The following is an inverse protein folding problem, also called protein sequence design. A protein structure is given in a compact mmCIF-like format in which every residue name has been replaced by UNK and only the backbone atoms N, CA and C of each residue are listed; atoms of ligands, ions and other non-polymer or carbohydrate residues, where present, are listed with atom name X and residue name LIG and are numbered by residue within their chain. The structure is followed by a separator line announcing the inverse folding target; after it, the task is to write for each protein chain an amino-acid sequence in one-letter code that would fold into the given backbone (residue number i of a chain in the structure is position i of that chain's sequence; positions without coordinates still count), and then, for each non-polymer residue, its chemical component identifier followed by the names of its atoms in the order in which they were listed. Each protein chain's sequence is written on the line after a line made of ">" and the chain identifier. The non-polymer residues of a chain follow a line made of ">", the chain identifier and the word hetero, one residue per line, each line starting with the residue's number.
data_IF_013758495375
#
_entry.id   IF_013758495375
#
_cell.length_a   1.000
_cell.length_b   1.000
_cell.length_c   1.000
_cell.angle_alpha   90.00
_cell.angle_beta   90.00
_cell.angle_gamma   90.00
#
_symmetry.space_group_name_H-M   'P 1'
#
loop_
_entity.id
_entity.type
_entity.pdbx_description
1 polymer ?
#
# COMPACT_ATOMS: atom_id res chain seq x y z
N UNK A 1 -32.33 -10.41 8.10
CA UNK A 1 -31.06 -10.62 6.73
C UNK A 1 -30.56 -8.85 6.99
N UNK A 2 -30.62 -8.12 7.68
CA UNK A 2 -30.04 -6.21 7.17
C UNK A 2 -29.08 -5.64 8.21
N UNK A 3 -28.50 -6.66 9.04
CA UNK A 3 -27.33 -6.00 10.11
C UNK A 3 -25.79 -6.17 9.90
N UNK A 4 -25.63 -7.32 9.01
CA UNK A 4 -24.24 -7.15 8.36
C UNK A 4 -23.44 -6.74 7.70
N UNK A 5 -23.96 -5.33 6.90
CA UNK A 5 -23.32 -4.51 5.86
C UNK A 5 -23.32 -3.67 6.34
N UNK A 6 -23.03 -3.15 7.63
CA UNK A 6 -23.20 -1.59 8.42
C UNK A 6 -22.62 -1.54 9.00
N UNK A 7 -21.33 -2.73 9.27
CA UNK A 7 -20.12 -2.39 10.53
C UNK A 7 -19.16 -2.82 9.64
N UNK A 8 -19.28 -3.91 8.54
CA UNK A 8 -18.29 -3.80 7.46
C UNK A 8 -18.09 -2.59 6.87
N UNK A 9 -18.41 -1.49 7.17
CA UNK A 9 -18.31 -0.53 5.57
C UNK A 9 -17.85 0.50 6.07
N UNK A 10 -16.86 1.04 6.88
CA UNK A 10 -16.58 2.31 7.02
C UNK A 10 -14.49 2.96 6.85
N UNK A 11 -13.79 1.90 6.40
CA UNK A 11 -12.71 2.13 5.84
C UNK A 11 -12.33 0.96 4.85
N UNK A 12 -12.60 1.18 4.04
CA UNK A 12 -12.34 0.42 2.46
C UNK A 12 -10.55 0.12 2.82
N UNK A 13 -9.72 -0.80 2.93
CA UNK A 13 -9.03 -0.77 2.85
C UNK A 13 -8.05 -1.15 1.46
N UNK A 14 -7.01 -0.57 1.45
CA UNK A 14 -6.29 -0.80 -0.09
C UNK A 14 -5.03 -1.53 0.24
N UNK A 15 -4.96 -2.18 -0.66
CA UNK A 15 -3.34 -2.41 -0.92
C UNK A 15 -2.81 -1.84 -1.81
N UNK A 16 -1.30 -1.49 -1.43
CA UNK A 16 -0.62 -0.61 -2.85
C UNK A 16 0.87 -0.96 -2.91
N UNK A 17 1.14 -1.42 -4.33
CA UNK A 17 2.27 -1.76 -5.00
C UNK A 17 2.77 -0.74 -5.49
N UNK A 18 4.01 -0.31 -5.26
CA UNK A 18 4.57 0.70 -5.64
C UNK A 18 6.10 0.59 -6.30
N UNK A 19 6.20 0.66 -7.42
CA UNK A 19 7.25 -0.13 -8.49
C UNK A 19 8.43 1.42 -8.75
N UNK A 20 9.62 1.39 -8.28
CA UNK A 20 9.89 2.75 -8.60
C UNK A 20 11.80 2.14 -8.32
N UNK A 21 12.89 3.07 -9.31
CA UNK A 21 14.22 2.85 -8.65
C UNK A 21 14.63 3.46 -7.79
N UNK A 22 13.92 4.57 -6.85
CA UNK A 22 14.29 5.88 -5.88
C UNK A 22 12.94 5.08 -4.94
N UNK A 23 12.94 3.65 -4.34
CA UNK A 23 11.89 2.88 -3.40
C UNK A 23 12.71 3.38 -2.54
N UNK A 24 13.95 3.43 -1.93
CA UNK A 24 14.55 3.91 -1.01
C UNK A 24 14.14 5.47 -0.24
N UNK A 25 14.19 6.01 -1.08
CA UNK A 25 13.67 7.71 -0.75
C UNK A 25 12.15 7.76 -0.38
N UNK A 26 11.22 6.82 -1.29
CA UNK A 26 9.85 6.88 -1.27
C UNK A 26 9.81 6.11 0.32
N UNK A 27 10.42 4.61 0.53
CA UNK A 27 10.04 4.32 1.75
C UNK A 27 10.11 5.30 2.78
N UNK A 28 11.44 6.35 3.01
CA UNK A 28 11.54 7.28 4.14
C UNK A 28 10.22 8.35 4.02
N UNK A 29 10.20 8.82 2.72
CA UNK A 29 8.75 9.73 2.89
C UNK A 29 7.69 9.22 3.02
N UNK A 30 7.14 7.80 2.65
CA UNK A 30 5.97 7.39 3.48
C UNK A 30 6.11 7.24 4.76
N UNK A 31 7.39 6.91 5.47
CA UNK A 31 7.22 6.51 7.06
C UNK A 31 7.29 8.07 7.76
N UNK A 32 7.52 8.78 7.05
CA UNK A 32 7.43 10.34 7.58
C UNK A 32 6.04 10.37 7.67
N UNK A 33 5.04 10.06 6.90
CA UNK A 33 3.44 9.92 7.16
C UNK A 33 2.81 9.10 7.54
N UNK A 34 3.50 8.32 8.58
CA UNK A 34 2.82 7.14 9.32
C UNK A 34 2.29 6.09 8.12
N UNK A 35 2.87 6.32 6.97
CA UNK A 35 2.48 5.18 5.76
C UNK A 35 3.96 3.44 6.10
N UNK A 36 3.06 2.72 6.17
CA UNK A 36 3.83 1.43 6.34
C UNK A 36 4.25 1.11 5.24
N UNK A 37 5.26 0.22 4.79
CA UNK A 37 5.56 -0.36 3.81
C UNK A 37 6.27 -1.82 4.07
N UNK A 38 6.23 -2.54 3.34
CA UNK A 38 7.01 -3.80 3.20
C UNK A 38 7.92 -3.89 2.17
N UNK A 39 9.03 -4.43 2.04
CA UNK A 39 9.91 -4.50 0.75
C UNK A 39 9.59 -6.05 0.66
N UNK A 40 9.05 -6.04 -1.05
CA UNK A 40 8.82 -7.05 -1.78
C UNK A 40 10.44 -7.28 -2.85
N UNK A 41 11.37 -8.47 -3.04
CA UNK A 41 12.15 -8.50 -3.67
C UNK A 41 11.65 -9.07 -5.12
N UNK A 42 11.40 -8.64 -6.32
CA UNK A 42 11.32 -8.96 -7.44
C UNK A 42 12.00 -8.94 -8.42
N UNK A 43 11.54 -9.48 -9.82
CA UNK A 43 12.58 -9.39 -10.77
C UNK A 43 11.88 -8.91 -12.17
N UNK A 44 12.68 -8.14 -12.60
CA UNK A 44 12.08 -7.81 -14.06
C UNK A 44 12.35 -8.47 -15.21
N UNK A 45 10.87 -8.97 -16.01
CA UNK A 45 11.05 -9.94 -16.88
C UNK A 45 12.02 -9.68 -17.72
N UNK A 46 12.48 -8.36 -17.97
CA UNK A 46 12.94 -8.41 -19.69
C UNK A 46 14.80 -8.02 -19.71
N UNK A 47 14.99 -8.09 -18.03
CA UNK A 47 16.45 -7.55 -18.18
C UNK A 47 16.84 -8.92 -16.80
N UNK A 48 15.92 -9.27 -16.13
CA UNK A 48 16.33 -10.03 -15.33
C UNK A 48 16.55 -9.47 -13.78
N UNK A 49 16.79 -8.26 -13.82
CA UNK A 49 17.64 -7.37 -13.21
C UNK A 49 16.65 -7.44 -11.73
N UNK A 50 17.20 -7.46 -10.88
CA UNK A 50 16.57 -7.47 -9.59
C UNK A 50 15.86 -6.23 -9.02
N UNK A 51 14.83 -6.11 -8.63
CA UNK A 51 13.95 -4.65 -8.43
C UNK A 51 13.48 -5.28 -7.40
N UNK A 52 13.68 -4.01 -6.50
CA UNK A 52 12.85 -3.72 -4.64
C UNK A 52 11.08 -3.26 -4.92
N UNK A 53 10.32 -3.58 -5.10
CA UNK A 53 8.78 -3.16 -4.56
C UNK A 53 8.56 -2.83 -3.53
N UNK A 54 7.62 -1.81 -3.35
CA UNK A 54 7.10 -1.57 -1.62
C UNK A 54 5.61 -1.83 -2.08
N UNK A 55 5.48 -2.52 -1.03
CA UNK A 55 3.90 -3.19 -0.63
C UNK A 55 3.53 -1.84 0.61
N UNK A 56 1.92 -2.05 0.64
CA UNK A 56 1.45 -1.34 1.66
C UNK A 56 0.01 -1.64 1.91
N UNK A 57 -0.44 -1.62 3.12
CA UNK A 57 -1.89 -2.36 3.28
C UNK A 57 -2.09 -0.51 4.17
N UNK A 58 -3.09 0.14 3.54
CA UNK A 58 -3.43 1.41 3.94
C UNK A 58 -4.94 1.52 4.00
N UNK A 59 -5.72 2.36 4.41
CA UNK A 59 -6.91 2.98 4.53
C UNK A 59 -7.29 3.78 3.25
N UNK A 60 -8.07 3.53 2.76
CA UNK A 60 -8.53 4.37 1.45
C UNK A 60 -8.16 5.80 1.44
N UNK A 61 -8.98 6.44 2.77
CA UNK A 61 -8.07 7.77 2.82
C UNK A 61 -6.63 8.57 2.86
N UNK A 62 -5.87 7.16 2.66
CA UNK A 62 -4.42 7.74 2.78
C UNK A 62 -3.93 7.25 1.31
N UNK A 63 -4.28 6.70 0.61
CA UNK A 63 -3.99 6.71 -0.95
C UNK A 63 -3.46 8.24 -1.87
N UNK A 64 -4.26 9.27 -1.70
CA UNK A 64 -4.15 10.18 -1.91
C UNK A 64 -2.45 10.79 -1.82
N UNK A 65 -2.92 10.42 -0.59
CA UNK A 65 -1.21 11.34 0.33
C UNK A 65 -0.25 10.36 -0.59
N UNK A 66 -0.49 8.79 -0.27
CA UNK A 66 0.66 8.05 -0.61
C UNK A 66 0.87 8.37 -2.50
N UNK A 67 0.17 8.48 -3.43
CA UNK A 67 0.33 8.86 -4.32
C UNK A 67 1.15 10.42 -4.49
N UNK A 68 0.49 11.23 -4.07
CA UNK A 68 1.19 12.47 -4.06
C UNK A 68 2.99 12.20 -3.79
N UNK A 69 3.02 11.45 -2.58
CA UNK A 69 4.61 11.25 -2.16
C UNK A 69 5.60 10.87 -3.15
N UNK A 70 4.40 9.48 -3.50
CA UNK A 70 5.87 8.94 -4.85
C UNK A 70 5.57 9.65 -5.98
N UNK A 71 4.86 10.41 -6.64
CA UNK A 71 5.30 11.01 -7.66
C UNK A 71 6.18 12.42 -7.62
N UNK A 72 6.11 12.95 -6.53
CA UNK A 72 6.89 14.15 -5.77
C UNK A 72 8.33 13.49 -5.93
N UNK A 73 8.35 12.00 -4.92
CA UNK A 73 9.40 11.29 -4.99
C UNK A 73 10.48 11.15 -6.65
N UNK A 74 9.36 10.57 -6.97
CA UNK A 74 9.61 9.85 -8.25
C UNK A 74 8.63 9.62 -9.44
N UNK A 75 8.37 10.76 -10.04
CA UNK A 75 7.77 11.38 -11.46
C UNK A 75 7.58 9.88 -12.45
N UNK A 76 8.49 8.99 -12.03
CA UNK A 76 9.07 7.79 -13.21
C UNK A 76 7.94 6.62 -12.22
N UNK A 77 7.76 6.43 -11.40
CA UNK A 77 7.43 5.25 -10.46
C UNK A 77 5.64 5.24 -10.76
N UNK A 78 5.63 3.74 -10.65
CA UNK A 78 4.07 3.65 -11.08
C UNK A 78 3.52 2.89 -9.76
N UNK A 79 2.13 3.08 -9.49
CA UNK A 79 1.47 2.48 -8.16
C UNK A 79 -0.11 1.66 -8.80
N UNK A 80 0.29 -0.08 -8.71
CA UNK A 80 -0.75 -0.60 -8.47
C UNK A 80 -2.22 -0.57 -7.06
N UNK A 81 -3.14 0.07 -7.34
CA UNK A 81 -4.04 -0.17 -5.99
C UNK A 81 -5.24 -0.77 -6.24
N UNK A 82 -5.08 -2.02 -5.23
CA UNK A 82 -6.43 -3.32 -5.55
C UNK A 82 -6.93 -3.12 -4.33
N UNK A 83 -8.05 -3.44 -4.01
CA UNK A 83 -9.34 -3.73 -2.74
C UNK A 83 -9.01 -4.71 -2.10
N UNK A 84 -8.37 -4.32 -0.95
CA UNK A 84 -8.08 -5.74 0.13
C UNK A 84 -9.28 -5.95 1.29
N UNK A 85 -9.76 -7.30 0.69
CA UNK A 85 -11.29 -8.53 0.88
C UNK A 85 -11.16 -8.33 2.49
N UNK A 86 -9.82 -8.62 3.01
CA UNK A 86 -9.81 -9.04 4.09
C UNK A 86 -8.56 -8.95 4.70
N UNK A 87 -7.99 -8.38 5.49
CA UNK A 87 -7.13 -8.05 6.26
C UNK A 87 -6.97 -8.29 7.66
N UNK A 88 -5.62 -9.23 8.10
CA UNK A 88 -5.58 -9.55 9.39
C UNK A 88 -4.60 -8.34 10.32
N UNK A 89 -4.66 -8.25 11.48
CA UNK A 89 -3.41 -7.29 12.05
C UNK A 89 -3.74 -6.41 12.80
N UNK A 90 -3.25 -5.91 13.87
CA UNK A 90 -3.31 -4.78 14.75
C UNK A 90 -3.97 -3.25 14.33
N UNK A 91 -2.62 -2.76 13.08
CA UNK A 91 -2.79 -1.89 12.63
C UNK A 91 -3.55 -1.71 11.57
N UNK A 92 -3.51 -2.75 10.34
CA UNK A 92 -4.09 -2.56 9.47
C UNK A 92 -5.76 -3.80 9.51
N UNK A 93 -5.86 -4.07 10.23
CA UNK A 93 -6.59 -5.73 10.15
C UNK A 93 -8.06 -4.52 9.84
N UNK A 94 -8.77 -5.62 9.17
CA UNK A 94 -10.64 -4.86 9.46
C UNK A 94 -11.59 -6.25 10.15
N UNK A 95 -10.92 -7.39 10.63
CA UNK A 95 -11.45 -8.08 11.59
C UNK A 95 -11.74 -7.90 12.88
N UNK A 96 -12.76 -8.48 13.76
CA UNK A 96 -12.82 -8.69 15.04
C UNK A 96 -11.64 -9.41 15.64
N UNK A 97 -11.14 -8.69 16.62
CA UNK A 97 -10.42 -9.44 17.76
C UNK A 97 -11.60 -10.47 18.41
N UNK A 98 -11.10 -11.95 17.77
CA UNK A 98 -11.51 -13.15 18.96
C UNK A 98 -11.10 -13.26 19.92
#
# INVERSE_FOLDING_TARGET
>A
MFTNKIFHGMAKRRTAVIVSNQWAAIASALREQKIGVTFLKGQGSFLAEERMLLYSVLVARSVPTLKRIVAEVDPAAFISIMEAADVTGVEVGNQPHW
#
